data_IF_006440744982
#
_entry.id   IF_006440744982
#
_cell.length_a   1.000
_cell.length_b   1.000
_cell.length_c   1.000
_cell.angle_alpha   90.00
_cell.angle_beta   90.00
_cell.angle_gamma   90.00
#
_symmetry.space_group_name_H-M   'P 1'
#
loop_
_entity.id
_entity.type
_entity.pdbx_description
1 polymer ?
#
# COMPACT_ATOMS: atom_id res chain seq x y z
N UNK A 1 -0.59 8.10 -13.83
CA UNK A 1 -0.76 6.79 -14.53
C UNK A 1 -0.69 5.74 -13.68
N UNK A 2 -0.89 4.33 -13.82
CA UNK A 2 -0.70 3.38 -13.15
C UNK A 2 -0.93 2.09 -13.83
N UNK A 3 0.73 1.29 -13.36
CA UNK A 3 0.82 0.19 -14.72
C UNK A 3 0.76 -1.27 -13.37
N UNK A 4 0.58 -2.43 -13.68
CA UNK A 4 0.44 -4.06 -13.48
C UNK A 4 1.37 -4.22 -13.66
N UNK A 5 2.85 -4.89 -13.44
CA UNK A 5 3.53 -5.27 -13.59
C UNK A 5 3.42 -7.04 -13.16
N UNK A 6 4.02 -8.37 -14.02
CA UNK A 6 3.96 -9.54 -13.44
C UNK A 6 5.36 -10.34 -13.58
N UNK A 7 5.61 -11.69 -13.23
CA UNK A 7 6.80 -12.41 -13.85
C UNK A 7 6.78 -12.70 -15.51
N UNK A 8 5.51 -12.42 -16.25
CA UNK A 8 5.10 -12.13 -18.01
C UNK A 8 5.61 -10.45 -18.29
N UNK A 9 5.89 -9.53 -17.24
CA UNK A 9 6.24 -8.63 -17.46
C UNK A 9 5.00 -7.09 -17.60
N UNK A 10 4.57 -6.37 -18.25
CA UNK A 10 4.10 -5.08 -17.65
C UNK A 10 2.28 -5.75 -18.46
N UNK A 11 1.69 -5.43 -17.84
CA UNK A 11 -0.10 -6.40 -18.19
C UNK A 11 -0.89 -5.28 -18.06
N UNK A 12 -0.88 -4.09 -17.14
CA UNK A 12 -1.95 -3.24 -17.88
C UNK A 12 -1.28 -1.91 -17.59
N UNK A 13 -2.03 -1.20 -18.21
CA UNK A 13 -1.32 0.51 -17.93
C UNK A 13 -2.62 1.29 -18.09
N UNK A 14 -2.80 2.64 -17.32
CA UNK A 14 -3.90 3.13 -17.11
C UNK A 14 -4.12 4.35 -16.33
N UNK A 15 -5.19 4.31 -15.95
CA UNK A 15 -6.05 5.43 -15.19
C UNK A 15 -5.86 5.16 -13.84
N UNK A 16 -6.20 5.45 -12.63
CA UNK A 16 -6.62 5.12 -10.81
C UNK A 16 -7.79 4.25 -11.50
N UNK A 17 -9.32 5.24 -12.28
CA UNK A 17 -10.36 4.39 -12.54
C UNK A 17 -10.80 3.42 -13.10
N UNK A 18 -9.57 3.10 -14.37
CA UNK A 18 -9.34 1.43 -15.12
C UNK A 18 -8.78 1.30 -14.56
N UNK A 19 -7.96 1.14 -12.98
CA UNK A 19 -7.41 0.27 -12.54
C UNK A 19 -8.27 -0.23 -11.55
N UNK A 20 -8.98 0.67 -10.73
CA UNK A 20 -9.59 -0.03 -9.68
C UNK A 20 -11.22 -1.00 -10.37
N UNK A 21 -11.80 -0.52 -11.82
CA UNK A 21 -12.60 -1.59 -12.58
C UNK A 21 -11.95 -2.87 -12.43
N UNK A 22 -10.68 -3.00 -12.84
CA UNK A 22 -9.84 -4.29 -13.27
C UNK A 22 -9.73 -4.94 -11.92
N UNK A 23 -9.36 -4.24 -10.93
CA UNK A 23 -9.06 -4.95 -9.71
C UNK A 23 -10.20 -5.27 -9.29
N UNK A 24 -11.14 -4.74 -9.41
CA UNK A 24 -12.96 -5.12 -8.60
C UNK A 24 -13.38 -6.63 -9.15
N UNK A 25 -11.91 -7.67 -8.15
CA UNK A 25 -12.50 -9.17 -8.29
C UNK A 25 -13.36 -8.92 -7.34
N UNK A 26 -14.86 -9.39 -7.60
CA UNK A 26 -15.93 -9.61 -6.63
C UNK A 26 -15.35 -10.20 -5.30
N UNK A 27 -15.75 -9.41 -4.43
CA UNK A 27 -15.13 -9.79 -3.07
C UNK A 27 -16.17 -11.33 -2.86
N UNK A 28 -15.53 -12.46 -2.72
CA UNK A 28 -16.36 -13.35 -2.16
C UNK A 28 -16.81 -13.24 -0.61
N UNK A 29 -17.89 -12.89 -0.46
CA UNK A 29 -18.34 -12.52 0.94
C UNK A 29 -18.75 -13.31 1.62
N UNK A 30 -17.71 -12.94 2.74
CA UNK A 30 -17.34 -14.31 3.95
C UNK A 30 -18.68 -13.85 4.44
N UNK A 31 -19.76 -14.65 4.03
CA UNK A 31 -21.43 -14.60 4.72
C UNK A 31 -20.96 -15.39 6.00
N UNK A 32 -20.24 -14.45 7.10
CA UNK A 32 -21.06 -15.10 8.56
C UNK A 32 -21.53 -14.39 9.41
N UNK A 33 -22.88 -13.32 9.10
CA UNK A 33 -23.77 -13.13 10.39
C UNK A 33 -24.08 -14.24 10.88
N UNK A 34 -23.85 -14.30 12.35
CA UNK A 34 -24.64 -14.73 13.12
C UNK A 34 -25.97 -14.91 13.43
N UNK A 35 -27.04 -15.64 13.33
CA UNK A 35 -28.31 -15.36 13.79
C UNK A 35 -29.11 -14.19 14.89
N UNK A 36 -29.21 -13.19 14.52
CA UNK A 36 -29.54 -12.02 15.65
C UNK A 36 -31.02 -12.66 16.02
N UNK A 37 -31.11 -13.14 17.50
CA UNK A 37 -32.33 -13.58 18.06
C UNK A 37 -32.73 -12.16 18.73
N UNK A 38 -33.85 -12.01 18.34
CA UNK A 38 -34.78 -10.67 19.05
C UNK A 38 -34.34 -10.46 20.24
N UNK A 39 -34.50 -9.24 20.75
CA UNK A 39 -34.25 -9.10 22.40
C UNK A 39 -34.71 -7.35 21.88
N UNK A 40 -35.60 -7.10 23.37
CA UNK A 40 -35.68 -6.20 23.01
C UNK A 40 -35.62 -4.84 22.91
N UNK A 41 -36.64 -3.47 22.57
CA UNK A 41 -35.77 -2.21 22.27
C UNK A 41 -36.00 -1.61 23.48
N UNK A 42 -34.80 -1.72 24.58
CA UNK A 42 -34.30 -0.52 26.00
C UNK A 42 -33.95 1.08 25.21
N UNK A 43 -34.28 1.93 25.28
CA UNK A 43 -34.67 3.19 24.98
C UNK A 43 -33.62 3.96 25.54
N UNK A 44 -32.59 3.57 25.25
CA UNK A 44 -31.00 4.38 25.77
C UNK A 44 -30.48 5.43 24.16
N UNK A 45 -30.76 6.44 24.63
CA UNK A 45 -29.85 7.24 22.88
C UNK A 45 -29.04 7.28 22.54
N UNK A 46 -29.26 6.80 20.97
CA UNK A 46 -28.35 5.89 20.25
C UNK A 46 -27.13 6.83 19.88
N UNK A 47 -26.14 6.77 20.09
CA UNK A 47 -24.65 7.02 20.17
C UNK A 47 -23.99 7.75 18.87
N UNK A 48 -24.54 6.82 18.02
CA UNK A 48 -24.93 7.00 16.61
C UNK A 48 -25.39 8.39 15.87
N UNK A 49 -26.28 8.83 16.55
CA UNK A 49 -26.82 10.27 16.44
C UNK A 49 -26.63 11.12 16.48
N UNK A 50 -25.50 11.94 17.45
CA UNK A 50 -24.81 12.62 17.86
C UNK A 50 -23.67 12.63 16.51
N UNK A 51 -22.86 11.52 16.40
CA UNK A 51 -21.97 11.43 15.04
C UNK A 51 -22.67 11.67 13.87
N UNK A 52 -24.00 11.39 13.43
CA UNK A 52 -24.82 11.78 12.36
C UNK A 52 -24.75 13.06 11.79
N UNK A 53 -25.09 13.97 13.47
CA UNK A 53 -25.31 15.66 13.42
C UNK A 53 -24.14 16.07 13.41
N UNK A 54 -23.11 15.88 13.90
CA UNK A 54 -21.59 16.36 14.06
C UNK A 54 -20.86 15.95 12.09
N UNK A 55 -21.79 14.81 11.41
CA UNK A 55 -20.99 14.97 10.37
C UNK A 55 -22.17 15.70 9.16
N UNK A 56 -23.18 16.05 9.55
CA UNK A 56 -24.24 16.72 8.68
C UNK A 56 -23.68 18.54 8.58
N UNK A 57 -23.48 18.88 10.27
CA UNK A 57 -22.67 20.15 10.01
C UNK A 57 -21.38 20.40 9.46
N UNK A 58 -20.78 19.50 9.29
CA UNK A 58 -19.20 19.45 8.84
C UNK A 58 -18.98 19.46 6.78
N UNK A 59 -20.62 19.33 6.94
CA UNK A 59 -21.08 19.17 4.97
C UNK A 59 -21.31 20.74 4.52
N UNK A 60 -21.74 21.44 5.56
CA UNK A 60 -22.04 22.88 4.92
C UNK A 60 -21.26 24.02 5.30
N UNK A 61 -19.82 23.73 5.29
CA UNK A 61 -18.41 24.55 5.24
C UNK A 61 -17.90 23.79 3.69
N UNK A 62 -18.32 25.16 2.78
CA UNK A 62 -17.87 25.24 1.57
C UNK A 62 -16.07 25.18 2.21
N UNK A 63 -15.07 24.10 1.39
CA UNK A 63 -13.58 24.52 1.52
C UNK A 63 -13.00 25.17 1.14
N UNK A 64 -12.55 26.25 2.12
CA UNK A 64 -11.69 27.24 1.38
C UNK A 64 -10.91 26.59 0.36
N UNK A 65 -11.29 27.47 -0.81
CA UNK A 65 -10.03 26.84 -1.97
C UNK A 65 -9.08 27.39 -2.35
N UNK A 66 -8.15 27.15 -1.37
CA UNK A 66 -7.03 27.41 -1.59
C UNK A 66 -6.41 25.85 -1.35
N UNK A 67 -5.72 24.75 -2.18
CA UNK A 67 -5.03 23.40 -1.85
C UNK A 67 -3.93 23.40 -1.34
N UNK A 68 -3.48 22.98 -0.24
CA UNK A 68 -2.41 23.02 0.30
C UNK A 68 -0.79 23.35 -0.44
N UNK A 69 -0.20 24.10 -0.66
CA UNK A 69 0.57 24.46 -1.50
C UNK A 69 1.67 23.40 -0.95
N UNK A 70 1.62 22.15 -1.64
CA UNK A 70 2.83 20.86 -1.60
C UNK A 70 2.95 20.04 -2.83
N UNK A 71 4.29 19.33 -2.28
CA UNK A 71 4.40 18.40 -3.48
C UNK A 71 2.94 17.47 -3.91
N UNK A 72 3.02 18.07 -5.33
CA UNK A 72 1.66 17.45 -5.96
C UNK A 72 2.13 16.04 -6.64
N UNK A 73 2.91 15.52 -6.82
CA UNK A 73 3.70 14.64 -7.73
C UNK A 73 4.30 13.34 -6.56
N UNK A 74 4.40 11.86 -6.66
CA UNK A 74 4.83 10.91 -6.67
C UNK A 74 6.47 11.07 -6.40
N UNK A 75 7.67 11.65 -7.31
CA UNK A 75 8.49 11.38 -7.22
C UNK A 75 8.59 12.75 -6.31
N UNK A 76 8.33 13.48 -6.04
CA UNK A 76 8.97 14.17 -4.55
C UNK A 76 8.18 13.93 -3.36
N UNK A 77 7.40 12.92 -3.26
CA UNK A 77 7.64 12.19 -1.97
C UNK A 77 7.72 10.57 -1.93
N UNK A 78 8.30 10.16 -2.78
CA UNK A 78 8.69 8.71 -2.95
C UNK A 78 10.24 8.69 -2.12
N UNK A 79 11.05 7.85 -1.71
CA UNK A 79 12.37 7.13 -0.81
C UNK A 79 12.91 6.73 -2.35
N UNK A 80 13.96 7.20 -2.97
CA UNK A 80 15.19 7.12 -3.51
C UNK A 80 16.32 7.09 -2.97
N UNK A 81 17.41 5.85 -3.85
CA UNK A 81 17.14 4.67 -4.90
C UNK A 81 16.43 4.20 -4.28
N UNK A 82 15.19 3.06 -4.83
CA UNK A 82 14.44 2.16 -4.32
C UNK A 82 15.60 0.73 -3.21
N UNK A 83 15.66 0.66 -2.36
CA UNK A 83 16.33 -0.69 -2.20
C UNK A 83 15.27 -2.17 -2.97
N UNK A 84 16.30 -3.09 -3.64
CA UNK A 84 15.66 -3.99 -4.21
C UNK A 84 16.00 -5.47 -4.13
N UNK A 85 15.39 -6.47 -4.41
CA UNK A 85 15.98 -7.76 -3.97
C UNK A 85 15.82 -8.86 -5.59
N UNK A 86 16.62 -9.45 -5.60
CA UNK A 86 16.90 -10.52 -6.77
C UNK A 86 16.28 -11.33 -6.57
N UNK A 87 15.20 -11.66 -8.05
CA UNK A 87 14.50 -12.98 -7.80
C UNK A 87 15.21 -14.29 -7.51
N UNK A 88 16.62 -14.35 -7.62
CA UNK A 88 17.36 -15.60 -7.94
C UNK A 88 18.23 -15.40 -5.89
N UNK A 89 18.14 -14.21 -5.30
CA UNK A 89 18.02 -14.47 -3.70
C UNK A 89 17.07 -15.19 -2.91
N UNK A 90 17.41 -15.19 -1.97
CA UNK A 90 16.91 -15.83 -0.78
C UNK A 90 16.41 -15.46 0.25
N UNK A 91 15.49 -15.88 1.22
CA UNK A 91 15.02 -15.22 2.03
C UNK A 91 15.89 -14.36 3.07
N UNK A 92 16.77 -15.53 3.33
CA UNK A 92 17.79 -14.83 4.41
C UNK A 92 18.55 -13.40 3.83
N UNK A 93 18.80 -13.34 2.52
CA UNK A 93 18.94 -12.06 2.15
C UNK A 93 18.28 -10.60 1.96
N UNK A 94 16.91 -11.47 1.62
CA UNK A 94 16.06 -10.55 1.69
C UNK A 94 15.59 -9.92 3.01
N UNK A 95 15.73 -10.13 4.28
CA UNK A 95 15.80 -10.04 5.86
C UNK A 95 16.77 -8.82 6.11
N UNK A 96 17.88 -9.40 5.93
CA UNK A 96 19.29 -8.74 5.84
C UNK A 96 19.07 -7.37 5.34
N UNK A 97 18.78 -7.45 4.06
CA UNK A 97 18.55 -5.73 3.07
C UNK A 97 17.46 -5.16 3.88
N UNK A 98 15.87 -5.80 4.33
CA UNK A 98 15.13 -5.13 5.21
C UNK A 98 15.86 -4.38 6.82
N UNK A 99 17.01 -5.37 7.28
CA UNK A 99 17.04 -4.85 8.40
C UNK A 99 17.77 -3.81 8.22
N UNK A 100 18.96 -3.95 8.01
CA UNK A 100 19.73 -3.12 6.94
C UNK A 100 19.54 -1.57 6.44
N UNK A 101 18.24 -1.77 5.90
CA UNK A 101 18.06 -0.57 4.82
C UNK A 101 16.38 0.17 5.91
N UNK A 102 16.28 -0.64 7.25
CA UNK A 102 14.95 -0.25 7.68
C UNK A 102 13.55 -0.07 6.82
N UNK A 103 13.92 -1.05 5.70
CA UNK A 103 12.41 -1.16 4.91
C UNK A 103 11.79 -2.54 5.12
N UNK A 104 10.43 -1.77 4.73
CA UNK A 104 9.58 -3.07 5.23
C UNK A 104 9.07 -4.15 4.02
N UNK A 105 9.40 -3.62 2.65
CA UNK A 105 8.69 -3.90 1.42
C UNK A 105 10.17 -3.73 0.49
N UNK A 106 10.93 -5.21 -0.10
CA UNK A 106 11.42 -5.29 -1.37
C UNK A 106 11.09 -5.44 -2.26
N UNK A 107 11.14 -4.17 -3.69
CA UNK A 107 10.42 -4.62 -4.93
C UNK A 107 11.81 -6.10 -5.59
N UNK A 108 11.00 -7.25 -6.23
CA UNK A 108 11.45 -7.80 -6.62
C UNK A 108 11.80 -7.88 -8.23
N UNK A 109 13.31 -7.92 -8.21
CA UNK A 109 13.76 -8.14 -10.15
C UNK A 109 13.96 -9.04 -10.37
N UNK A 110 13.32 -8.90 -11.65
CA UNK A 110 13.84 -10.02 -12.51
C UNK A 110 15.53 -10.25 -13.26
N UNK A 111 15.85 -11.08 -13.90
CA UNK A 111 16.91 -11.34 -14.36
C UNK A 111 16.95 -10.40 -15.51
N UNK A 112 16.00 -9.26 -16.14
CA UNK A 112 16.51 -8.05 -16.85
C UNK A 112 16.37 -7.07 -16.64
N UNK A 113 16.22 -6.66 -15.34
CA UNK A 113 16.42 -5.74 -14.15
C UNK A 113 14.37 -5.36 -14.56
N UNK A 114 13.53 -5.89 -15.06
CA UNK A 114 12.44 -5.89 -14.78
C UNK A 114 11.54 -6.28 -13.43
N UNK A 115 10.44 -5.06 -13.00
CA UNK A 115 9.81 -5.33 -11.78
C UNK A 115 9.08 -6.40 -11.91
N UNK A 116 9.61 -7.67 -11.15
CA UNK A 116 8.69 -9.05 -11.26
C UNK A 116 7.79 -9.23 -9.94
N UNK A 117 7.72 -8.67 -8.74
CA UNK A 117 7.23 -8.99 -7.41
C UNK A 117 7.26 -7.58 -6.74
N UNK A 118 6.53 -7.69 -5.07
CA UNK A 118 6.92 -7.37 -4.24
C UNK A 118 7.19 -8.63 -3.01
N UNK A 119 8.05 -8.01 -2.43
CA UNK A 119 8.18 -9.50 -0.65
C UNK A 119 7.61 -7.91 0.19
N UNK A 120 7.05 -8.37 1.31
CA UNK A 120 6.80 -7.56 2.34
C UNK A 120 7.81 -8.31 3.61
N UNK A 121 7.91 -7.86 4.49
CA UNK A 121 8.34 -7.85 5.81
C UNK A 121 7.75 -9.27 6.86
N UNK A 122 6.19 -9.11 6.39
CA UNK A 122 5.18 -10.18 6.71
C UNK A 122 5.25 -11.27 6.14
N UNK A 123 5.47 -11.56 4.66
CA UNK A 123 5.64 -12.91 4.23
C UNK A 123 6.83 -13.47 4.04
N UNK A 124 8.13 -12.41 4.68
CA UNK A 124 9.21 -13.03 5.41
C UNK A 124 9.39 -13.91 6.50
N UNK A 125 8.82 -13.18 7.43
CA UNK A 125 8.18 -13.91 8.94
C UNK A 125 7.57 -15.13 8.82
N UNK A 126 6.74 -14.95 8.33
CA UNK A 126 5.93 -16.31 8.04
C UNK A 126 6.79 -17.45 7.28
N UNK A 127 7.85 -17.44 6.88
CA UNK A 127 8.61 -18.37 6.20
C UNK A 127 9.65 -18.71 7.55
N UNK A 128 9.53 -17.96 8.56
CA UNK A 128 10.25 -18.61 9.89
C UNK A 128 9.98 -19.77 10.57
N UNK A 129 10.86 -20.32 11.05
CA UNK A 129 10.75 -21.85 11.87
C UNK A 129 11.82 -21.77 13.17
N UNK A 130 11.04 -22.23 13.83
CA UNK A 130 12.04 -22.11 15.37
C UNK A 130 11.65 -23.60 15.63
N UNK A 131 13.26 -24.00 15.16
CA UNK A 131 13.60 -25.66 15.56
C UNK A 131 14.86 -25.20 17.33
N UNK A 132 14.77 -25.92 18.16
CA UNK A 132 15.60 -25.76 19.57
C UNK A 132 15.98 -24.98 20.06
N UNK A 133 14.69 -23.70 19.89
CA UNK A 133 15.09 -22.19 20.15
C UNK A 133 15.94 -21.70 19.13
N UNK A 134 16.59 -21.99 18.20
CA UNK A 134 16.87 -21.38 17.04
C UNK A 134 15.76 -20.95 16.19
N UNK A 135 15.83 -19.46 15.61
CA UNK A 135 14.97 -18.85 14.31
C UNK A 135 15.82 -19.55 13.22
N UNK A 136 15.34 -20.14 11.97
CA UNK A 136 15.63 -20.22 10.85
C UNK A 136 14.98 -19.74 9.83
N UNK A 137 15.00 -19.56 8.78
CA UNK A 137 14.09 -19.55 7.58
C UNK A 137 14.05 -20.65 7.01
N UNK A 138 12.54 -20.68 6.17
CA UNK A 138 12.22 -22.53 5.45
C UNK A 138 13.72 -22.66 4.52
N UNK A 139 14.35 -23.50 4.40
CA UNK A 139 15.72 -23.58 3.35
C UNK A 139 15.00 -23.90 2.60
N UNK A 140 15.17 -23.52 1.18
CA UNK A 140 15.48 -23.72 0.18
C UNK A 140 14.01 -23.12 -0.81
N UNK A 141 13.09 -22.25 0.39
CA UNK A 141 11.79 -21.48 -0.28
C UNK A 141 12.46 -20.28 -1.15
N UNK A 142 12.13 -20.36 -2.35
CA UNK A 142 12.39 -19.30 -3.85
C UNK A 142 12.02 -18.12 -3.41
N UNK A 143 12.49 -16.69 -3.17
CA UNK A 143 11.14 -15.30 -3.93
C UNK A 143 10.33 -15.23 -4.05
N UNK A 144 10.37 -16.19 -5.39
CA UNK A 144 8.71 -16.28 -6.23
C UNK A 144 7.96 -16.88 -6.33
N UNK A 145 8.16 -17.80 -5.09
CA UNK A 145 7.26 -18.50 -4.81
C UNK A 145 6.14 -17.49 -3.24
N UNK A 146 6.79 -16.59 -2.92
CA UNK A 146 6.28 -16.09 -1.67
C UNK A 146 6.06 -14.50 -1.75
N UNK A 147 6.33 -13.83 -3.06
CA UNK A 147 6.49 -12.99 -3.45
C UNK A 147 4.75 -12.38 -3.93
N UNK A 148 4.70 -11.47 -3.62
CA UNK A 148 3.53 -10.69 -3.99
C UNK A 148 3.36 -10.60 -5.76
N UNK A 149 1.85 -11.22 -6.70
CA UNK A 149 1.88 -10.70 -7.64
C UNK A 149 0.80 -11.02 -8.20
N UNK A 150 -0.10 -10.01 -8.81
CA UNK A 150 0.50 -8.58 -9.93
C UNK A 150 0.87 -7.68 -8.97
N UNK A 151 1.96 -6.91 -9.27
CA UNK A 151 2.65 -5.64 -8.82
C UNK A 151 1.74 -4.26 -9.55
N UNK A 152 1.26 -3.68 -8.51
CA UNK A 152 0.76 -2.53 -8.87
C UNK A 152 2.02 -1.18 -8.64
N UNK A 153 2.14 -0.56 -9.53
CA UNK A 153 3.33 0.50 -9.83
C UNK A 153 2.38 1.66 -9.83
N UNK A 154 2.99 3.01 -9.87
CA UNK A 154 2.72 4.15 -10.26
C UNK A 154 3.86 4.80 -11.02
N UNK A 155 3.45 6.20 -11.65
CA UNK A 155 4.10 7.04 -12.13
C UNK A 155 5.05 7.93 -11.76
N UNK A 156 6.14 7.94 -11.78
CA UNK A 156 6.59 9.46 -10.54
C UNK A 156 5.68 10.97 -10.91
N UNK A 157 5.22 10.93 -12.11
CA UNK A 157 4.37 12.27 -12.47
C UNK A 157 3.04 12.37 -11.79
N UNK A 158 2.93 10.68 -11.19
CA UNK A 158 1.27 10.75 -10.70
C UNK A 158 0.53 12.03 -9.42
N UNK A 159 0.05 12.54 -9.19
CA UNK A 159 -0.80 13.38 -8.48
C UNK A 159 -0.55 11.94 -6.83
N UNK A 160 0.19 12.50 -5.82
CA UNK A 160 -0.23 11.91 -4.59
C UNK A 160 -1.69 11.49 -3.81
N UNK A 161 -2.49 12.44 -4.81
CA UNK A 161 -3.55 11.95 -4.00
C UNK A 161 -4.11 10.31 -4.79
N UNK A 162 -3.81 10.83 -5.84
CA UNK A 162 -4.25 9.64 -6.77
C UNK A 162 -3.79 7.95 -6.62
N UNK A 163 -2.90 8.38 -5.69
CA UNK A 163 -1.75 7.24 -4.96
C UNK A 163 -1.80 6.88 -3.99
N UNK A 164 -2.25 7.44 -2.97
CA UNK A 164 -2.75 7.38 -1.62
C UNK A 164 -4.67 6.95 -1.94
N UNK A 165 -5.66 7.36 -2.80
CA UNK A 165 -6.80 6.61 -2.73
C UNK A 165 -6.75 4.81 -3.29
N UNK A 166 -5.60 5.24 -4.14
CA UNK A 166 -5.37 3.44 -4.81
C UNK A 166 -5.17 2.68 -3.43
N UNK A 167 -4.02 3.62 -2.59
CA UNK A 167 -3.35 2.47 -1.88
C UNK A 167 -4.34 1.68 -0.56
N UNK A 168 -5.39 2.74 -0.47
CA UNK A 168 -6.70 2.86 0.51
C UNK A 168 -7.52 1.30 -0.12
N UNK A 169 -7.93 1.82 -1.31
CA UNK A 169 -8.92 0.81 -1.92
C UNK A 169 -8.17 -0.24 -2.16
N UNK A 170 -6.88 -0.75 -2.37
CA UNK A 170 -6.28 -2.05 -2.90
C UNK A 170 -5.63 -2.16 -1.29
N UNK A 171 -5.57 -1.35 -0.34
CA UNK A 171 -4.70 -2.16 0.89
C UNK A 171 -3.17 -2.46 0.77
N UNK A 172 -3.03 -1.09 -0.41
CA UNK A 172 -1.38 -1.28 -0.02
C UNK A 172 -0.85 -0.19 1.01
N UNK A 173 0.51 -0.92 0.81
CA UNK A 173 1.57 -0.73 2.03
C UNK A 173 2.37 0.63 1.50
N UNK A 174 2.88 0.16 0.44
CA UNK A 174 3.81 0.72 -0.55
C UNK A 174 3.60 0.52 -2.28
N UNK A 175 3.76 0.93 -3.23
CA UNK A 175 4.11 1.15 -4.19
C UNK A 175 5.01 1.68 -4.86
N UNK A 176 5.65 0.69 -5.99
CA UNK A 176 7.02 0.88 -6.62
C UNK A 176 6.71 1.78 -7.28
N UNK A 177 7.87 3.18 -8.08
CA UNK A 177 7.29 4.79 -8.37
C UNK A 177 8.34 3.75 -9.91
N UNK A 178 7.96 4.24 -11.12
CA UNK A 178 8.79 3.95 -12.31
C UNK A 178 8.50 5.44 -12.86
N UNK A 179 9.62 4.98 -14.13
CA UNK A 179 9.55 6.17 -14.86
C UNK A 179 8.80 5.98 -16.28
N UNK A 180 9.08 7.01 -16.93
CA UNK A 180 8.35 6.19 -18.77
C UNK A 180 9.22 5.27 -19.40
N UNK A 181 10.21 4.44 -18.72
CA UNK A 181 10.84 3.65 -19.27
C UNK A 181 10.66 1.87 -18.82
N UNK A 182 9.41 2.38 -17.95
CA UNK A 182 9.14 1.24 -16.77
C UNK A 182 10.06 0.91 -16.10
N UNK A 183 11.25 1.87 -15.94
CA UNK A 183 12.29 1.64 -14.79
C UNK A 183 12.16 2.12 -13.55
N UNK A 184 12.36 1.12 -12.43
CA UNK A 184 12.20 1.68 -11.19
C UNK A 184 13.21 2.79 -10.66
N UNK A 185 12.43 3.74 -10.03
CA UNK A 185 12.95 4.89 -9.66
C UNK A 185 12.56 4.92 -8.66
N UNK A 186 12.17 4.67 -7.81
CA UNK A 186 11.64 5.15 -6.55
C UNK A 186 10.42 3.88 -5.48
N UNK A 187 10.44 3.79 -4.57
CA UNK A 187 8.89 3.28 -3.68
C UNK A 187 8.16 4.29 -2.80
N UNK A 188 6.77 4.50 -2.82
CA UNK A 188 5.73 5.56 -2.27
C UNK A 188 5.25 4.42 -1.28
N UNK A 189 5.70 4.93 0.32
CA UNK A 189 4.91 4.02 1.04
C UNK A 189 3.80 5.28 1.67
N UNK A 190 2.97 4.33 2.47
CA UNK A 190 2.25 5.24 3.44
C UNK A 190 3.04 5.79 4.51
N UNK A 191 3.89 5.66 5.16
CA UNK A 191 4.55 6.24 6.00
C UNK A 191 5.04 7.91 5.17
N UNK A 192 5.72 7.55 4.06
CA UNK A 192 5.78 9.06 3.19
C UNK A 192 4.73 9.75 3.39
N UNK A 193 3.60 9.46 2.73
CA UNK A 193 2.28 10.39 2.22
C UNK A 193 1.60 10.48 4.22
N UNK A 194 1.94 10.07 4.90
CA UNK A 194 1.71 10.73 6.29
C UNK A 194 2.62 11.53 6.77
N UNK A 195 3.88 11.59 6.79
CA UNK A 195 5.51 12.02 7.30
C UNK A 195 4.89 13.32 6.26
N UNK A 196 4.39 13.56 4.89
CA UNK A 196 3.91 14.54 4.23
C UNK A 196 3.00 15.57 4.85
N UNK A 197 2.03 14.82 5.26
CA UNK A 197 0.44 15.38 5.78
C UNK A 197 0.70 15.79 7.54
N UNK A 198 1.65 15.29 8.17
CA UNK A 198 1.74 15.32 9.54
C UNK A 198 2.91 17.00 9.29
N UNK A 199 4.03 17.37 8.52
CA UNK A 199 4.56 18.09 8.46
C UNK A 199 4.05 19.34 7.42
N UNK A 200 2.91 18.86 6.73
CA UNK A 200 2.12 19.91 6.07
C UNK A 200 1.12 20.88 7.20
N UNK A 201 1.63 22.16 7.64
CA UNK A 201 0.89 23.08 8.58
C UNK A 201 0.07 22.49 9.84
N UNK A 202 0.46 22.89 11.33
CA UNK A 202 -0.35 22.19 12.34
C UNK A 202 -1.80 22.42 11.41
N UNK A 203 -2.73 21.09 11.36
CA UNK A 203 -4.17 21.30 11.58
C UNK A 203 -4.71 22.50 12.79
N UNK A 204 -4.91 23.69 12.48
CA UNK A 204 -5.55 24.57 13.73
C UNK A 204 -6.83 23.82 14.18
N UNK A 205 -6.76 23.32 14.99
CA UNK A 205 -7.79 23.04 16.01
C UNK A 205 -8.27 24.38 16.39
N UNK A 206 -9.09 25.08 15.72
CA UNK A 206 -9.55 26.14 16.56
C UNK A 206 -10.48 25.47 17.88
N UNK A 207 -10.10 25.79 18.92
CA UNK A 207 -11.03 25.95 20.20
C UNK A 207 -12.59 26.31 20.50
#
# INVERSE_FOLDING_TARGET
MFKIFSSAGRVFEGTSDQLRQRLRLPRTASQTQPPHTGAQRDSSPDPTRAYRELAQNTRTQKPSSEPPQGPRTVASLMSSPPVTISILQNLGDAWQLMERHDVAQLPVMGQARQLVGMLSRTEVLKCLMVRNGEISFVSGQPIAQIMRQPVVAVHESEDVRQAALLMLDQDLNAMPVINNRDQLTGMLSRHDILGFLANARPLMLRA
#
